data_IF_896317081384
#
_entry.id   IF_896317081384
#
_cell.length_a   1.000
_cell.length_b   1.000
_cell.length_c   1.000
_cell.angle_alpha   90.00
_cell.angle_beta   90.00
_cell.angle_gamma   90.00
#
_symmetry.space_group_name_H-M   'P 1'
#
loop_
_entity.id
_entity.type
_entity.pdbx_description
1 polymer ?
#
# COMPACT_ATOMS: atom_id res chain seq x y z
N UNK A 1 -37.44 -2.63 -20.84
CA UNK A 1 -36.37 -3.04 -21.00
C UNK A 1 -35.16 -2.16 -21.84
N UNK A 2 -34.19 -2.20 -21.45
CA UNK A 2 -32.67 -1.16 -21.98
C UNK A 2 -31.98 -2.12 -22.71
N UNK A 3 -31.37 -2.33 -24.50
CA UNK A 3 -30.75 -3.14 -24.86
C UNK A 3 -29.21 -2.80 -24.41
N UNK A 4 -28.12 -3.97 -24.12
CA UNK A 4 -27.03 -3.72 -23.78
C UNK A 4 -26.17 -4.35 -25.07
N UNK A 5 -25.86 -3.06 -25.78
CA UNK A 5 -24.73 -3.60 -26.98
C UNK A 5 -23.06 -3.90 -26.31
N UNK A 6 -23.02 -5.20 -26.74
CA UNK A 6 -21.43 -5.45 -26.22
C UNK A 6 -20.82 -5.65 -27.35
N UNK A 7 -19.72 -4.71 -27.80
CA UNK A 7 -18.70 -4.91 -28.61
C UNK A 7 -17.75 -6.21 -28.87
N UNK A 8 -18.00 -6.85 -29.89
CA UNK A 8 -17.17 -8.10 -30.27
C UNK A 8 -15.37 -7.68 -30.97
N UNK A 9 -14.42 -8.02 -30.96
CA UNK A 9 -13.76 -8.48 -31.47
C UNK A 9 -13.61 -9.13 -32.62
N UNK A 10 -13.75 -8.88 -34.15
CA UNK A 10 -14.24 -9.71 -35.37
C UNK A 10 -13.18 -10.62 -35.55
N UNK A 11 -11.67 -10.04 -35.38
CA UNK A 11 -11.12 -11.44 -35.17
C UNK A 11 -10.92 -12.39 -34.41
N UNK A 12 -11.57 -12.51 -33.48
CA UNK A 12 -12.19 -13.40 -32.35
C UNK A 12 -13.42 -14.21 -32.73
N UNK A 13 -13.32 -15.48 -32.13
CA UNK A 13 -14.28 -16.51 -32.34
C UNK A 13 -15.51 -15.65 -31.21
N UNK A 14 -16.64 -15.82 -31.40
CA UNK A 14 -17.73 -15.74 -30.05
C UNK A 14 -17.35 -15.93 -29.11
N UNK A 15 -16.77 -17.31 -28.54
CA UNK A 15 -16.18 -17.96 -27.12
C UNK A 15 -15.02 -17.06 -26.92
N UNK A 16 -14.03 -16.60 -27.86
CA UNK A 16 -13.02 -16.40 -27.79
C UNK A 16 -13.29 -14.59 -27.24
N UNK A 17 -14.15 -13.88 -27.54
CA UNK A 17 -14.64 -12.99 -27.04
C UNK A 17 -15.39 -12.77 -25.77
N UNK A 18 -16.07 -14.11 -25.19
CA UNK A 18 -17.08 -14.10 -24.36
C UNK A 18 -15.69 -14.53 -23.00
N UNK A 19 -14.21 -15.10 -23.38
CA UNK A 19 -13.47 -15.16 -22.60
C UNK A 19 -12.65 -14.65 -22.01
N UNK A 20 -12.30 -13.07 -23.58
CA UNK A 20 -11.59 -12.09 -22.72
C UNK A 20 -12.40 -11.71 -21.72
N UNK A 21 -13.51 -11.03 -22.05
CA UNK A 21 -14.37 -10.59 -20.97
C UNK A 21 -14.83 -10.70 -20.02
N UNK A 22 -14.39 -12.56 -19.57
CA UNK A 22 -14.58 -13.12 -18.55
C UNK A 22 -13.10 -12.89 -17.85
N UNK A 23 -12.24 -12.84 -18.54
CA UNK A 23 -10.45 -12.35 -18.15
C UNK A 23 -10.87 -11.09 -18.16
N UNK A 24 -11.53 -10.04 -18.10
CA UNK A 24 -11.01 -8.62 -18.04
C UNK A 24 -12.09 -8.60 -16.40
N UNK A 25 -13.24 -9.22 -16.51
CA UNK A 25 -13.89 -8.85 -15.69
C UNK A 25 -13.37 -9.85 -13.80
N UNK A 26 -12.52 -10.89 -14.26
CA UNK A 26 -11.64 -11.43 -13.08
C UNK A 26 -10.64 -11.12 -12.71
N UNK A 27 -10.12 -10.14 -13.56
CA UNK A 27 -9.12 -9.20 -12.83
C UNK A 27 -9.38 -7.65 -12.63
N UNK A 28 -10.82 -7.03 -12.73
CA UNK A 28 -10.77 -6.00 -12.18
C UNK A 28 -11.60 -6.74 -10.74
N UNK A 29 -11.87 -7.72 -11.05
CA UNK A 29 -13.06 -7.93 -9.20
C UNK A 29 -11.67 -8.22 -8.19
N UNK A 30 -10.81 -9.01 -8.76
CA UNK A 30 -9.68 -9.40 -8.11
C UNK A 30 -8.94 -7.62 -7.15
N UNK A 31 -8.62 -7.03 -8.69
CA UNK A 31 -8.16 -5.45 -8.37
C UNK A 31 -9.18 -4.45 -7.29
N UNK A 32 -10.50 -4.90 -7.16
CA UNK A 32 -11.56 -4.27 -6.58
C UNK A 32 -11.27 -5.05 -5.46
N UNK A 33 -11.19 -5.92 -5.00
CA UNK A 33 -11.26 -6.77 -3.70
C UNK A 33 -9.83 -6.48 -2.93
N UNK A 34 -8.67 -6.49 -3.34
CA UNK A 34 -7.62 -6.12 -3.42
C UNK A 34 -7.54 -4.40 -2.58
N UNK A 35 -8.23 -3.54 -3.55
CA UNK A 35 -8.00 -1.99 -3.41
C UNK A 35 -9.07 -1.56 -2.36
N UNK A 36 -10.13 -2.70 -2.04
CA UNK A 36 -11.21 -2.70 -1.06
C UNK A 36 -10.49 -2.76 0.52
N UNK A 37 -9.42 -3.59 0.90
CA UNK A 37 -8.69 -4.25 1.70
C UNK A 37 -8.03 -3.22 2.31
N UNK A 38 -7.09 -3.05 1.26
CA UNK A 38 -5.76 -2.00 1.27
C UNK A 38 -5.95 -0.55 1.64
N UNK A 39 -7.15 0.01 0.66
CA UNK A 39 -7.48 1.64 0.90
C UNK A 39 -7.42 1.80 2.23
N UNK A 40 -8.46 0.87 3.02
CA UNK A 40 -8.04 1.75 5.20
C UNK A 40 -7.20 1.62 5.53
N UNK A 41 -6.18 0.66 5.37
CA UNK A 41 -5.10 0.58 5.94
C UNK A 41 -4.22 1.55 5.22
N UNK A 42 -4.07 1.92 4.19
CA UNK A 42 -3.21 3.40 3.63
C UNK A 42 -3.81 4.43 4.41
N UNK A 43 -4.93 5.13 4.30
CA UNK A 43 -5.93 5.98 5.04
C UNK A 43 -5.64 6.23 6.36
N UNK A 44 -5.22 5.21 7.28
CA UNK A 44 -5.17 4.59 8.79
C UNK A 44 -3.65 5.32 8.59
N UNK A 45 -2.82 4.76 8.28
CA UNK A 45 -1.53 5.08 7.67
C UNK A 45 -1.25 6.66 7.47
N UNK A 46 -1.78 7.20 6.40
CA UNK A 46 -1.62 8.65 6.25
C UNK A 46 -2.01 8.93 7.44
N UNK A 47 -3.08 8.83 8.17
CA UNK A 47 -3.91 9.79 9.32
C UNK A 47 -2.19 9.52 10.67
N UNK A 48 -2.04 8.49 10.91
CA UNK A 48 -0.84 8.26 11.79
C UNK A 48 0.36 9.44 11.53
N UNK A 49 1.10 9.06 10.07
CA UNK A 49 1.69 9.68 9.95
C UNK A 49 1.17 11.85 10.07
N UNK A 50 0.10 12.20 9.48
CA UNK A 50 -0.22 13.23 9.97
C UNK A 50 0.07 13.35 11.58
N UNK A 51 -0.14 12.55 12.18
CA UNK A 51 -0.33 12.95 13.69
C UNK A 51 0.93 12.86 13.99
N UNK A 52 2.24 12.26 13.54
CA UNK A 52 3.43 12.83 13.56
C UNK A 52 4.00 13.66 13.54
N UNK A 53 3.59 14.47 12.40
CA UNK A 53 3.89 15.57 11.66
C UNK A 53 3.43 16.85 12.78
N UNK A 54 2.19 16.49 12.99
CA UNK A 54 1.67 17.41 14.08
C UNK A 54 2.43 17.50 15.90
N UNK A 55 2.81 16.51 16.00
CA UNK A 55 3.61 16.28 17.13
C UNK A 55 5.00 16.67 17.21
N UNK A 56 5.96 16.58 16.01
CA UNK A 56 6.93 16.97 15.51
C UNK A 56 6.82 18.31 15.80
N UNK A 57 5.93 19.19 15.57
CA UNK A 57 5.83 20.60 15.22
C UNK A 57 5.27 21.39 16.95
N UNK A 58 4.80 20.70 17.84
CA UNK A 58 4.33 21.02 19.16
C UNK A 58 5.82 20.26 20.12
N UNK A 59 6.37 19.45 19.69
CA UNK A 59 7.65 19.24 20.75
C UNK A 59 8.93 20.12 21.01
N UNK A 60 8.92 20.32 22.00
CA UNK A 60 9.89 21.34 22.65
C UNK A 60 11.31 20.63 23.27
N UNK A 61 10.82 19.66 23.71
CA UNK A 61 11.79 18.55 24.43
C UNK A 61 12.71 17.50 23.82
N UNK A 62 13.74 17.53 23.34
CA UNK A 62 15.04 16.42 22.68
C UNK A 62 14.67 15.24 22.19
N UNK A 63 14.84 14.89 23.99
CA UNK A 63 14.17 13.58 23.91
C UNK A 63 13.42 13.12 23.42
N UNK A 64 11.98 13.92 23.63
CA UNK A 64 10.86 13.64 23.23
C UNK A 64 10.94 13.25 21.13
N UNK A 65 11.79 14.12 20.71
CA UNK A 65 11.83 14.15 19.15
C UNK A 65 12.78 12.64 19.36
N UNK A 66 13.97 12.37 20.48
CA UNK A 66 14.46 11.13 19.79
C UNK A 66 14.03 9.72 19.82
N UNK A 67 12.80 10.02 20.80
CA UNK A 67 11.88 8.87 21.01
C UNK A 67 10.87 8.42 19.98
N UNK A 68 10.50 9.51 18.92
CA UNK A 68 9.69 9.39 18.04
C UNK A 68 10.50 9.10 16.76
N UNK A 69 11.71 9.49 16.60
CA UNK A 69 12.75 8.93 15.62
C UNK A 69 12.95 7.28 15.74
N UNK A 70 13.09 6.97 17.09
CA UNK A 70 13.49 5.66 16.97
C UNK A 70 12.12 4.59 16.98
N UNK A 71 11.05 5.48 17.14
CA UNK A 71 9.31 4.59 17.02
C UNK A 71 9.33 4.63 14.90
N UNK A 72 9.58 5.72 14.67
CA UNK A 72 9.64 5.68 13.06
C UNK A 72 10.64 4.67 12.21
N UNK A 73 12.24 4.96 12.75
CA UNK A 73 13.61 3.96 12.75
C UNK A 73 12.50 2.33 12.75
N UNK A 74 12.19 2.26 14.04
CA UNK A 74 11.37 0.58 14.46
C UNK A 74 10.40 -0.05 13.48
N UNK A 75 9.80 1.29 12.91
CA UNK A 75 8.50 0.58 12.02
C UNK A 75 8.93 0.60 10.73
N UNK A 76 10.79 1.13 10.43
CA UNK A 76 10.96 1.19 8.91
C UNK A 76 10.07 2.40 7.85
N UNK A 77 9.89 3.06 8.47
CA UNK A 77 9.56 4.99 8.06
C UNK A 77 10.73 5.47 7.50
N UNK A 78 11.88 5.33 8.54
CA UNK A 78 12.86 6.30 8.70
C UNK A 78 14.06 5.07 8.54
N UNK A 79 15.11 5.28 7.52
CA UNK A 79 16.07 4.29 7.77
C UNK A 79 17.21 4.97 8.67
N UNK A 80 17.38 4.02 9.64
CA UNK A 80 18.61 4.06 10.94
C UNK A 80 19.48 4.73 9.97
N UNK A 81 20.06 6.43 10.69
CA UNK A 81 21.31 6.90 9.92
C UNK A 81 22.67 5.55 10.24
N UNK A 82 23.10 5.06 9.21
CA UNK A 82 24.57 4.63 9.85
C UNK A 82 25.73 5.69 9.40
N UNK A 83 26.14 6.54 10.67
CA UNK A 83 27.32 6.93 10.62
C UNK A 83 28.15 6.01 9.88
N UNK A 84 28.56 6.73 8.57
CA UNK A 84 29.19 5.86 7.38
C UNK A 84 30.22 4.92 7.71
N UNK A 85 29.47 3.78 7.94
CA UNK A 85 30.93 2.53 7.53
C UNK A 85 29.97 1.48 5.93
N UNK A 86 31.03 1.94 5.04
CA UNK A 86 30.77 1.33 4.19
C UNK A 86 30.17 -0.10 3.89
N UNK A 87 29.19 -0.63 3.10
CA UNK A 87 28.15 -1.54 2.42
C UNK A 87 27.19 -2.21 3.36
N UNK A 88 26.30 -2.25 2.83
CA UNK A 88 25.44 -3.32 3.10
C UNK A 88 23.91 -2.95 2.57
N UNK A 89 23.94 -4.24 1.27
CA UNK A 89 22.76 -4.43 0.36
C UNK A 89 21.46 -3.71 0.59
N UNK A 90 21.25 -3.38 -0.32
CA UNK A 90 19.04 -3.37 -0.07
C UNK A 90 18.42 -4.37 0.00
N UNK A 91 18.17 -4.80 1.36
CA UNK A 91 16.30 -5.20 1.00
C UNK A 91 15.28 -5.00 1.13
N UNK A 92 14.31 -5.34 0.18
CA UNK A 92 12.58 -3.94 0.35
C UNK A 92 11.81 -4.74 1.74
N UNK A 93 11.49 -3.37 2.36
CA UNK A 93 10.69 -4.71 3.34
C UNK A 93 9.10 -3.87 3.44
N UNK A 94 8.54 -4.52 2.28
CA UNK A 94 6.91 -4.41 2.61
C UNK A 94 6.00 -5.54 2.97
N UNK A 95 6.68 -5.97 3.91
CA UNK A 95 5.97 -7.27 5.07
C UNK A 95 6.34 -7.20 6.33
N UNK A 96 5.92 -6.47 7.12
CA UNK A 96 6.09 -6.58 8.44
C UNK A 96 4.58 -6.22 9.71
N UNK A 97 3.45 -5.88 9.06
CA UNK A 97 2.42 -5.72 9.61
C UNK A 97 1.02 -6.42 9.56
N UNK A 98 1.43 -7.71 9.39
CA UNK A 98 0.00 -8.81 9.07
C UNK A 98 0.44 -9.95 10.08
N UNK A 99 1.17 -10.30 10.92
CA UNK A 99 1.47 -11.23 11.92
C UNK A 99 1.28 -10.37 13.31
N UNK A 100 0.88 -9.62 14.43
CA UNK A 100 0.43 -9.83 15.69
C UNK A 100 -1.07 -9.03 16.01
N UNK A 101 -2.28 -10.09 15.33
CA UNK A 101 -3.67 -10.12 16.28
C UNK A 101 -3.68 -11.26 16.57
N UNK A 102 -4.26 -11.39 17.71
CA UNK A 102 -4.51 -12.51 18.22
C UNK A 102 -6.03 -13.25 17.84
#
# INVERSE_FOLDING_TARGET
MKDIEISLDEKKSPRENIEAYYKKYKKLKTADEIIKAELPKIEEEMKYIKQILETIEIITELNELSEIEEELISLGYVRKSKKINKNLKSQSLMSLKQTQEH
#
